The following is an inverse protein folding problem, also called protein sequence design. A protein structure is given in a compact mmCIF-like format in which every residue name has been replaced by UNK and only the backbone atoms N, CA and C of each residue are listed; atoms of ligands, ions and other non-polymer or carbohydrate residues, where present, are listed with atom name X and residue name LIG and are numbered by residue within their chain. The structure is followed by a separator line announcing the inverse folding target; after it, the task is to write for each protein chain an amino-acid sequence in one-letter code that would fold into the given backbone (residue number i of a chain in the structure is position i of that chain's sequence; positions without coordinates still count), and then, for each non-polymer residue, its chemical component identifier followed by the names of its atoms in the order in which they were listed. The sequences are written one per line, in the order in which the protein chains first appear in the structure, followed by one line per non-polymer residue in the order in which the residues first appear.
data_IF_784593080996
#
_entry.id   IF_784593080996
#
_cell.length_a   1.000
_cell.length_b   1.000
_cell.length_c   1.000
_cell.angle_alpha   90.00
_cell.angle_beta   90.00
_cell.angle_gamma   90.00
#
_symmetry.space_group_name_H-M   'P 1'
#
loop_
_entity.id
_entity.type
_entity.pdbx_description
1 polymer ?
#
# COMPACT_ATOMS: atom_id res chain seq x y z
N UNK A 1 14.00 -6.91 -11.30
CA UNK A 1 12.57 -7.69 -10.24
C UNK A 1 12.07 -6.56 -9.50
N UNK A 2 10.82 -6.86 -9.26
CA UNK A 2 9.67 -5.82 -8.55
C UNK A 2 9.85 -6.69 -6.78
N UNK A 3 10.75 -6.59 -6.52
CA UNK A 3 10.97 -6.52 -5.03
C UNK A 3 9.77 -5.57 -4.10
N UNK A 4 9.61 -6.41 -2.50
CA UNK A 4 8.70 -5.64 -1.80
C UNK A 4 9.53 -4.07 -1.44
N UNK A 5 10.68 -4.09 -1.10
CA UNK A 5 11.70 -3.20 -0.99
C UNK A 5 11.61 -1.87 -1.55
N UNK A 6 11.55 -2.54 -3.29
CA UNK A 6 11.38 -1.44 -4.58
C UNK A 6 9.92 -0.78 -3.95
N UNK A 7 8.89 -1.47 -4.08
CA UNK A 7 7.20 -0.92 -4.20
C UNK A 7 7.51 -0.16 -3.03
N UNK A 8 7.79 -0.44 -2.03
CA UNK A 8 7.67 0.63 -0.77
C UNK A 8 8.45 1.77 -0.96
N UNK A 9 9.41 1.82 -1.67
CA UNK A 9 10.49 3.25 -1.57
C UNK A 9 9.84 4.10 -2.78
N UNK A 10 9.46 3.59 -4.10
CA UNK A 10 8.85 3.81 -4.88
C UNK A 10 7.60 4.65 -4.37
N UNK A 11 6.72 4.59 -3.38
CA UNK A 11 5.38 4.77 -2.87
C UNK A 11 3.87 3.90 -3.54
N UNK A 12 4.55 2.80 -4.02
CA UNK A 12 3.41 1.95 -4.75
C UNK A 12 2.47 1.24 -3.76
N UNK A 13 3.01 0.83 -2.55
CA UNK A 13 2.37 0.41 -1.64
C UNK A 13 2.36 0.93 -0.61
N UNK A 14 1.25 1.83 0.30
CA UNK A 14 1.70 2.62 1.11
C UNK A 14 1.72 1.72 1.86
N UNK A 15 2.78 1.96 3.58
CA UNK A 15 3.12 1.29 4.68
C UNK A 15 3.55 2.24 5.79
N UNK A 16 3.20 1.38 6.75
CA UNK A 16 4.01 2.15 8.18
C UNK A 16 5.22 1.56 8.15
N UNK A 17 6.41 2.66 8.67
CA UNK A 17 7.69 1.67 8.87
C UNK A 17 7.64 1.77 10.53
N UNK A 18 7.90 0.80 10.83
CA UNK A 18 7.95 0.63 12.70
C UNK A 18 9.37 0.08 12.69
N UNK A 19 10.41 1.05 13.03
CA UNK A 19 12.02 0.57 13.03
C UNK A 19 12.56 0.47 12.04
N UNK A 20 13.19 -1.09 12.22
CA UNK A 20 13.34 -1.92 10.76
C UNK A 20 12.38 -2.34 9.38
N UNK A 21 11.32 -2.83 10.07
CA UNK A 21 10.66 -3.38 9.56
C UNK A 21 9.23 -2.36 8.55
N UNK A 22 9.03 -2.85 7.59
CA UNK A 22 7.96 -1.56 6.58
C UNK A 22 6.49 -3.00 7.82
N UNK A 23 5.39 -2.08 7.88
CA UNK A 23 4.30 -2.84 8.11
C UNK A 23 3.65 -2.51 6.91
N UNK A 24 2.70 -3.52 6.10
CA UNK A 24 1.91 -2.94 5.17
C UNK A 24 0.09 -3.70 5.87
N UNK A 25 -1.05 -2.68 5.82
CA UNK A 25 -2.19 -3.27 6.36
C UNK A 25 -2.29 -4.09 5.07
N UNK A 26 -3.39 -5.22 5.38
CA UNK A 26 -4.02 -6.04 4.65
C UNK A 26 -5.16 -4.70 3.07
N UNK A 27 -6.00 -3.85 3.98
CA UNK A 27 -6.18 -3.01 2.81
C UNK A 27 -5.71 -2.82 1.49
N UNK A 28 -4.36 -2.52 2.14
CA UNK A 28 -3.39 -1.26 0.62
C UNK A 28 -2.84 -3.12 0.16
N UNK A 29 -2.72 -3.90 0.06
CA UNK A 29 -2.35 -4.90 -0.36
C UNK A 29 -3.50 -5.76 -1.12
N UNK A 30 -4.44 -5.56 -1.39
CA UNK A 30 -5.52 -6.05 -1.96
C UNK A 30 -5.44 -4.80 -3.09
N UNK A 31 -5.49 -3.55 -2.50
CA UNK A 31 -5.64 -2.13 -3.32
C UNK A 31 -4.40 -2.19 -4.20
N UNK A 32 -3.06 -2.85 -4.24
CA UNK A 32 -1.77 -3.30 -4.77
C UNK A 32 -2.48 -4.36 -6.00
N UNK A 33 -2.80 -5.49 -5.08
CA UNK A 33 -3.25 -6.67 -6.11
C UNK A 33 -4.24 -6.32 -7.10
N UNK A 34 -5.46 -5.47 -6.95
CA UNK A 34 -5.94 -4.95 -7.82
C UNK A 34 -7.70 -6.38 -7.49
N UNK A 35 -7.63 -6.65 -6.46
CA UNK A 35 -8.51 -7.80 -5.91
C UNK A 35 -9.87 -7.38 -5.67
N UNK A 36 -10.10 -5.87 -4.95
CA UNK A 36 -11.11 -5.97 -4.61
C UNK A 36 -11.93 -4.94 -5.88
N UNK A 37 -12.56 -5.75 -6.34
CA UNK A 37 -13.53 -5.53 -6.80
C UNK A 37 -14.85 -5.12 -5.79
N UNK A 38 -15.50 -3.90 -5.89
CA UNK A 38 -16.37 -3.68 -4.80
C UNK A 38 -16.20 -2.99 -3.03
N UNK A 39 -16.54 -1.85 -3.33
CA UNK A 39 -16.37 -0.94 -1.97
C UNK A 39 -15.31 -0.20 -1.32
N UNK A 40 -15.86 1.30 -1.68
CA UNK A 40 -15.50 2.38 -1.32
C UNK A 40 -13.83 2.94 -1.70
N UNK A 41 -13.89 3.62 -3.22
CA UNK A 41 -12.98 4.73 -3.73
C UNK A 41 -12.97 5.88 -2.20
N UNK A 42 -12.59 5.90 -1.39
CA UNK A 42 -12.35 7.27 -0.61
C UNK A 42 -11.16 7.69 -1.37
N UNK A 43 -11.46 8.29 -2.10
CA UNK A 43 -10.45 9.61 -2.26
C UNK A 43 -10.42 10.40 -1.31
N UNK A 44 -9.20 10.83 -0.37
CA UNK A 44 -9.63 11.75 0.23
C UNK A 44 -7.62 12.36 -0.32
N UNK A 45 -7.71 13.18 -0.95
CA UNK A 45 -6.45 14.08 -1.16
C UNK A 45 -7.29 15.10 0.09
N UNK A 46 -5.87 15.97 0.67
CA UNK A 46 -5.66 16.87 1.73
C UNK A 46 -5.77 16.01 3.18
N UNK A 47 -4.96 16.12 4.14
CA UNK A 47 -4.73 17.32 4.49
C UNK A 47 -3.03 17.77 4.31
#
# INVERSE_FOLDING_TARGET
TKTGYKLLHEGKIPAMKIGRSYRIPKAHLFTYLQICGQHCRAENRQC
#
